data_IF_362365785585
#
_entry.id   IF_362365785585
#
_cell.length_a   1.000
_cell.length_b   1.000
_cell.length_c   1.000
_cell.angle_alpha   90.00
_cell.angle_beta   90.00
_cell.angle_gamma   90.00
#
_symmetry.space_group_name_H-M   'P 1'
#
loop_
_entity.id
_entity.type
_entity.pdbx_description
1 polymer ?
#
# COMPACT_ATOMS: atom_id res chain seq x y z
N UNK A 1 -10.38 5.90 -6.25
CA UNK A 1 -9.51 4.83 -7.05
C UNK A 1 -8.18 4.46 -6.42
N UNK A 2 -7.65 5.15 -5.43
CA UNK A 2 -6.54 4.64 -4.84
C UNK A 2 -6.87 3.72 -3.80
N UNK A 3 -8.20 3.32 -3.26
CA UNK A 3 -8.70 2.45 -2.30
C UNK A 3 -8.63 0.73 -3.22
N UNK A 4 -9.26 1.23 -4.74
CA UNK A 4 -8.94 -0.03 -5.52
C UNK A 4 -7.92 -0.46 -5.62
N UNK A 5 -6.46 0.32 -6.06
CA UNK A 5 -5.60 -0.24 -5.81
C UNK A 5 -4.78 -0.66 -5.06
N UNK A 6 -5.49 -0.29 -3.86
CA UNK A 6 -4.78 -0.62 -2.53
C UNK A 6 -5.28 -1.59 -2.24
N UNK A 7 -6.36 -2.38 -2.09
CA UNK A 7 -7.19 -3.50 -2.07
C UNK A 7 -6.89 -4.49 -2.95
N UNK A 8 -6.23 -4.37 -4.34
CA UNK A 8 -5.96 -5.52 -5.39
C UNK A 8 -4.34 -5.63 -4.50
N UNK A 9 -3.42 -4.31 -4.31
CA UNK A 9 -2.10 -5.07 -3.55
C UNK A 9 -2.32 -5.50 -2.18
N UNK A 10 -3.05 -5.52 -2.04
CA UNK A 10 -3.20 -6.12 -0.28
C UNK A 10 -4.11 -7.44 -1.14
N UNK A 11 -4.88 -7.74 -1.86
CA UNK A 11 -5.06 -9.22 -2.19
C UNK A 11 -3.75 -9.96 -2.86
N UNK A 12 -2.84 -9.51 -3.54
CA UNK A 12 -2.23 -10.27 -4.17
C UNK A 12 -2.42 -10.38 -5.86
N UNK A 13 -3.45 -9.40 -6.02
CA UNK A 13 -3.80 -9.55 -7.37
C UNK A 13 -3.25 -8.65 -8.42
N UNK A 14 -2.24 -7.42 -7.95
CA UNK A 14 -1.55 -6.54 -8.59
C UNK A 14 -0.59 -6.36 -7.89
N UNK A 15 0.92 -5.79 -8.62
CA UNK A 15 2.35 -5.55 -7.69
C UNK A 15 2.30 -3.95 -7.90
N UNK A 16 3.15 -3.60 -7.06
CA UNK A 16 3.70 -2.37 -6.14
C UNK A 16 3.98 -1.82 -7.97
N UNK A 17 5.21 -2.75 -9.18
CA UNK A 17 5.94 -2.08 -10.07
C UNK A 17 4.56 -2.15 -11.28
N UNK A 18 3.59 -2.48 -10.90
CA UNK A 18 2.39 -2.55 -12.20
C UNK A 18 1.75 -1.10 -12.37
N UNK A 19 1.98 -0.58 -10.57
CA UNK A 19 0.65 0.82 -10.86
C UNK A 19 1.89 1.83 -11.62
N UNK A 20 1.13 2.95 -12.20
CA UNK A 20 1.90 3.98 -12.47
C UNK A 20 2.50 4.72 -11.59
N UNK A 21 3.71 5.50 -11.58
CA UNK A 21 4.04 6.08 -10.48
C UNK A 21 3.36 7.44 -10.10
N UNK A 22 2.67 7.92 -10.78
CA UNK A 22 1.64 9.24 -10.36
C UNK A 22 0.87 8.66 -9.82
N UNK A 23 0.07 7.76 -9.39
CA UNK A 23 -0.54 6.90 -8.24
C UNK A 23 0.30 6.11 -7.16
N UNK A 24 1.44 6.16 -7.53
CA UNK A 24 2.26 5.72 -5.83
C UNK A 24 1.93 6.86 -4.45
N UNK A 25 2.08 7.89 -5.34
CA UNK A 25 1.83 8.56 -3.46
C UNK A 25 0.40 8.28 -2.90
N UNK A 26 -0.55 8.67 -3.87
CA UNK A 26 -1.68 8.33 -3.10
C UNK A 26 -2.53 6.90 -2.86
N UNK A 27 -1.72 5.74 -3.65
CA UNK A 27 -1.91 4.70 -2.74
C UNK A 27 -1.05 4.02 -1.43
N UNK A 28 0.06 4.28 -1.99
CA UNK A 28 0.95 4.49 -0.32
C UNK A 28 0.62 5.05 0.55
N UNK A 29 -0.42 6.35 0.76
CA UNK A 29 -0.89 6.66 2.24
C UNK A 29 -2.07 6.03 2.18
N UNK A 30 -2.80 5.85 1.12
CA UNK A 30 -3.93 4.48 1.47
C UNK A 30 -3.63 3.76 2.03
N UNK A 31 -2.26 2.96 2.13
CA UNK A 31 -1.81 1.83 2.71
C UNK A 31 -1.57 2.41 3.55
N UNK A 32 -0.60 3.28 4.18
CA UNK A 32 -0.24 4.14 5.35
C UNK A 32 -1.58 3.66 6.00
N UNK A 33 -2.48 4.75 5.61
CA UNK A 33 -3.99 4.78 6.77
C UNK A 33 -4.07 3.28 7.42
N UNK A 34 -4.04 2.23 6.24
CA UNK A 34 -4.53 0.80 6.77
C UNK A 34 -3.42 0.43 7.75
N UNK A 35 -2.71 0.57 7.50
CA UNK A 35 -1.57 0.05 9.01
C UNK A 35 -2.07 0.76 9.99
N UNK A 36 -2.47 2.16 10.42
CA UNK A 36 -3.14 3.02 11.39
C UNK A 36 -3.99 2.40 12.30
N UNK A 37 -4.81 1.74 11.18
CA UNK A 37 -6.63 1.32 11.61
C UNK A 37 -6.16 -0.03 11.87
N UNK A 38 -5.22 -0.63 11.67
CA UNK A 38 -5.06 -2.29 12.01
C UNK A 38 -5.51 -2.99 11.07
N UNK A 39 -5.67 -2.79 10.01
CA UNK A 39 -6.12 -3.36 8.87
C UNK A 39 -5.08 -4.11 8.24
N UNK A 40 -4.15 -3.93 7.88
CA UNK A 40 -2.50 -4.56 7.69
C UNK A 40 -1.70 -3.97 8.49
N UNK A 41 -0.83 -5.06 8.57
CA UNK A 41 0.06 -4.93 9.39
C UNK A 41 1.65 -4.35 8.67
N UNK A 42 2.60 -4.03 9.24
CA UNK A 42 4.09 -2.86 8.99
C UNK A 42 4.33 -4.11 8.01
N UNK A 43 4.58 -5.17 8.63
CA UNK A 43 5.16 -6.44 7.36
C UNK A 43 4.95 -6.49 6.18
N UNK A 44 3.52 -6.05 6.05
CA UNK A 44 2.43 -6.16 5.09
C UNK A 44 2.51 -5.07 4.00
N UNK A 45 2.71 -3.93 4.91
CA UNK A 45 2.95 -2.53 4.05
C UNK A 45 4.60 -2.82 3.41
N UNK A 46 5.38 -3.34 3.79
CA UNK A 46 7.05 -3.37 3.99
C UNK A 46 7.06 -4.38 2.38
N UNK A 47 6.43 -5.24 2.54
CA UNK A 47 6.18 -6.49 1.18
C UNK A 47 5.62 -5.93 0.28
N UNK A 48 4.50 -5.07 0.02
CA UNK A 48 3.96 -4.86 -0.51
C UNK A 48 4.41 -3.43 -1.57
N UNK A 49 5.03 -2.87 -0.82
CA UNK A 49 5.72 -1.66 -1.44
C UNK A 49 7.33 -1.40 -1.46
N UNK A 50 7.96 -2.74 -0.70
CA UNK A 50 9.23 -2.35 -0.92
C UNK A 50 9.81 -1.69 0.07
N UNK A 51 8.98 -0.62 0.95
CA UNK A 51 9.85 0.04 1.66
C UNK A 51 9.09 -0.03 3.15
N UNK A 52 9.93 0.12 4.75
CA UNK A 52 9.76 0.25 5.74
C UNK A 52 8.32 0.82 5.93
N UNK A 53 7.47 0.63 6.50
CA UNK A 53 6.46 1.35 7.39
C UNK A 53 6.93 2.71 8.11
N UNK A 54 6.87 3.76 7.82
CA UNK A 54 7.65 5.00 8.69
C UNK A 54 6.24 5.94 9.21
N UNK A 55 5.92 6.04 10.18
CA UNK A 55 5.30 6.56 10.73
C UNK A 55 6.32 8.00 12.04
N UNK A 56 6.44 8.74 10.80
CA UNK A 56 7.20 9.90 11.65
C UNK A 56 6.97 10.96 11.39
#
# INVERSE_FOLDING_TARGET
>A
MDKIWANRLVAGTKTWAEMPASRRAGVKRELAKRVVEGEIGEEQYKEITGEDYYNG
#
